data_IF_908845527555
#
_entry.id   IF_908845527555
#
_cell.length_a   1.000
_cell.length_b   1.000
_cell.length_c   1.000
_cell.angle_alpha   90.00
_cell.angle_beta   90.00
_cell.angle_gamma   90.00
#
_symmetry.space_group_name_H-M   'P 1'
#
loop_
_entity.id
_entity.type
_entity.pdbx_description
1 polymer ?
#
# COMPACT_ATOMS: atom_id res chain seq x y z
N UNK A 1 -30.14 -2.30 -4.02
CA UNK A 1 -29.82 -1.26 -3.10
C UNK A 1 -29.43 -0.29 -4.47
N UNK A 2 -29.97 1.06 -3.95
CA UNK A 2 -29.35 2.54 -4.82
C UNK A 2 -27.57 2.45 -4.65
N UNK A 3 -27.29 2.92 -6.17
CA UNK A 3 -25.54 3.29 -6.01
C UNK A 3 -25.39 5.12 -5.55
N UNK A 4 -26.56 5.61 -5.05
CA UNK A 4 -26.58 7.22 -5.21
C UNK A 4 -26.24 7.55 -4.04
N UNK A 5 -25.16 8.70 -4.05
CA UNK A 5 -24.63 8.86 -3.24
C UNK A 5 -25.33 10.51 -2.72
N UNK A 6 -25.61 10.50 -1.18
CA UNK A 6 -26.60 11.10 -0.12
C UNK A 6 -26.13 12.22 0.48
N UNK A 7 -26.03 13.35 0.60
CA UNK A 7 -26.20 14.34 1.43
C UNK A 7 -27.37 14.48 2.57
N UNK A 8 -27.59 14.89 3.28
CA UNK A 8 -28.67 15.17 4.24
C UNK A 8 -28.15 16.62 4.35
N UNK A 9 -29.48 17.12 4.29
CA UNK A 9 -29.56 18.66 4.23
C UNK A 9 -30.55 19.17 5.43
N UNK A 10 -30.12 19.84 6.45
CA UNK A 10 -30.80 19.42 7.68
C UNK A 10 -30.98 21.43 7.68
N UNK A 11 -32.30 21.89 8.81
CA UNK A 11 -32.43 23.14 9.21
C UNK A 11 -32.49 24.76 8.12
N UNK A 12 -32.65 24.44 6.99
CA UNK A 12 -32.94 25.10 6.17
C UNK A 12 -34.01 24.95 4.79
N UNK A 13 -34.74 26.38 5.12
CA UNK A 13 -35.25 26.19 3.47
C UNK A 13 -33.99 25.96 2.30
N UNK A 14 -34.33 24.76 1.05
CA UNK A 14 -33.71 25.25 -0.39
C UNK A 14 -32.62 24.78 0.02
N UNK A 15 -32.14 23.73 0.67
CA UNK A 15 -30.74 23.51 1.15
C UNK A 15 -30.13 22.18 0.09
N UNK A 16 -31.01 21.89 -0.50
CA UNK A 16 -30.96 21.07 -1.42
C UNK A 16 -30.27 21.41 -2.69
N UNK A 17 -30.04 22.05 -2.80
CA UNK A 17 -29.23 22.73 -3.81
C UNK A 17 -28.09 22.39 -4.34
N UNK A 18 -27.46 22.02 -6.01
CA UNK A 18 -26.43 21.11 -6.58
C UNK A 18 -25.16 21.85 -5.30
N UNK A 19 -24.93 23.51 -4.98
CA UNK A 19 -23.90 23.72 -4.63
C UNK A 19 -23.70 23.19 -2.99
N UNK A 20 -24.34 22.82 -2.52
CA UNK A 20 -24.70 21.70 -0.95
C UNK A 20 -24.05 21.15 -1.29
N UNK A 21 -24.50 19.96 -2.19
CA UNK A 21 -23.76 18.90 -2.47
C UNK A 21 -22.60 18.43 -2.62
N UNK A 22 -22.05 19.14 -3.80
CA UNK A 22 -20.79 19.79 -4.00
C UNK A 22 -19.56 20.21 -3.16
N UNK A 23 -20.21 20.62 -2.04
CA UNK A 23 -18.98 21.24 -1.14
C UNK A 23 -18.94 19.86 -0.11
N UNK A 24 -19.66 19.25 -0.13
CA UNK A 24 -20.09 17.72 0.85
C UNK A 24 -18.55 17.42 1.06
N UNK A 25 -17.74 16.73 2.39
CA UNK A 25 -16.85 16.13 1.64
C UNK A 25 -17.41 14.12 1.80
N UNK A 26 -17.17 14.17 0.44
CA UNK A 26 -17.21 12.41 0.62
C UNK A 26 -15.66 12.09 0.42
N UNK A 27 -15.51 10.60 0.93
CA UNK A 27 -14.07 9.36 0.68
C UNK A 27 -14.37 8.59 -0.39
N UNK A 28 -13.46 7.83 -0.90
CA UNK A 28 -13.08 6.66 -1.16
C UNK A 28 -13.51 6.04 0.12
N UNK A 29 -14.04 4.21 0.06
CA UNK A 29 -14.26 3.45 0.41
C UNK A 29 -14.01 1.86 0.06
N UNK A 30 -13.02 1.11 0.45
CA UNK A 30 -12.76 0.18 0.89
C UNK A 30 -12.48 -0.65 1.60
N UNK A 31 -12.63 -1.93 1.71
CA UNK A 31 -12.38 -2.65 2.90
C UNK A 31 -10.81 -3.83 2.24
N UNK A 32 -10.38 -4.25 3.16
CA UNK A 32 -9.42 -4.74 2.78
C UNK A 32 -9.14 -5.49 2.19
N UNK A 33 -10.09 -6.56 2.21
CA UNK A 33 -10.24 -7.90 1.62
C UNK A 33 -11.33 -7.70 0.18
N UNK A 34 -11.43 -5.93 -0.36
CA UNK A 34 -11.80 -5.59 -1.70
C UNK A 34 -11.06 -5.36 -2.46
N UNK A 35 -11.28 -5.86 -3.62
CA UNK A 35 -10.39 -5.46 -5.19
C UNK A 35 -10.30 -3.96 -5.35
N UNK A 36 -11.54 -3.40 -5.39
CA UNK A 36 -12.20 -2.01 -5.98
C UNK A 36 -12.41 -1.43 -4.85
N UNK A 37 -12.03 -0.22 -5.00
CA UNK A 37 -12.23 1.21 -4.39
C UNK A 37 -13.41 1.57 -4.91
N UNK A 38 -14.64 2.25 -4.05
CA UNK A 38 -15.88 2.86 -4.40
C UNK A 38 -15.93 4.15 -3.76
N UNK A 39 -16.79 5.04 -4.38
CA UNK A 39 -17.10 6.24 -4.04
C UNK A 39 -18.19 6.32 -2.60
N UNK A 40 -17.62 6.69 -1.59
CA UNK A 40 -18.34 6.69 -0.27
C UNK A 40 -19.88 7.34 -0.36
N UNK A 41 -20.53 6.59 -0.15
CA UNK A 41 -22.30 7.24 0.20
C UNK A 41 -22.59 8.01 0.96
N UNK A 42 -22.06 8.42 1.82
CA UNK A 42 -22.39 9.07 3.06
C UNK A 42 -21.29 10.50 3.16
N UNK A 43 -21.70 11.79 3.74
CA UNK A 43 -20.73 12.40 3.99
C UNK A 43 -19.87 12.17 4.94
N UNK A 44 -18.69 12.35 5.27
CA UNK A 44 -18.27 12.29 6.45
C UNK A 44 -17.78 13.61 7.09
N UNK A 45 -18.24 13.58 8.49
CA UNK A 45 -18.29 14.81 9.66
C UNK A 45 -16.47 15.11 9.61
N UNK A 46 -15.54 14.05 10.06
CA UNK A 46 -14.53 14.20 10.44
C UNK A 46 -13.00 14.11 9.62
N UNK A 47 -13.41 13.78 8.30
CA UNK A 47 -11.96 13.48 7.36
C UNK A 47 -12.35 12.18 6.65
N UNK A 48 -11.06 12.28 5.77
CA UNK A 48 -10.89 10.54 5.82
C UNK A 48 -9.65 10.23 6.02
N UNK A 49 -9.59 8.75 6.22
CA UNK A 49 -8.55 7.96 6.30
C UNK A 49 -8.56 6.88 4.73
N UNK A 50 -6.78 6.60 4.62
CA UNK A 50 -6.31 5.55 3.96
C UNK A 50 -5.40 4.76 4.62
N UNK A 51 -5.31 3.59 4.77
CA UNK A 51 -4.07 2.94 5.37
C UNK A 51 -4.33 1.66 5.16
N UNK A 52 -2.80 0.61 5.33
CA UNK A 52 -2.28 -1.04 5.23
C UNK A 52 -2.97 -1.54 6.28
N UNK A 53 -3.91 -2.69 5.89
CA UNK A 53 -4.33 -3.53 6.99
C UNK A 53 -3.06 -4.80 7.22
N UNK A 54 -2.40 -5.07 7.93
CA UNK A 54 -1.19 -5.62 7.84
C UNK A 54 -1.86 -7.65 7.82
N UNK A 55 -3.39 -7.50 8.66
CA UNK A 55 -3.84 -9.21 8.97
C UNK A 55 -4.50 -9.52 7.63
N UNK A 56 -5.03 -8.66 6.77
CA UNK A 56 -5.82 -8.82 5.30
C UNK A 56 -4.94 -8.21 4.57
N UNK A 57 -3.72 -8.33 4.73
CA UNK A 57 -2.75 -7.73 3.74
C UNK A 57 -3.31 -6.69 2.39
N UNK A 58 -4.04 -5.59 3.09
CA UNK A 58 -4.59 -4.82 2.01
C UNK A 58 -5.30 -3.69 1.94
N UNK A 59 -5.24 -2.77 1.17
CA UNK A 59 -5.44 -1.06 1.58
C UNK A 59 -7.03 -0.64 2.42
N UNK A 60 -7.24 -0.16 3.03
CA UNK A 60 -8.70 0.04 3.72
C UNK A 60 -8.75 1.60 3.99
N UNK A 61 -9.89 2.21 3.39
CA UNK A 61 -10.24 3.61 3.04
C UNK A 61 -11.12 3.80 3.63
N UNK A 62 -11.68 4.94 4.03
CA UNK A 62 -13.20 5.29 4.60
C UNK A 62 -13.12 6.98 5.61
N UNK A 63 -14.34 7.05 6.15
CA UNK A 63 -14.62 8.43 6.33
C UNK A 63 -13.81 8.29 7.86
N UNK A 64 -13.51 9.24 8.13
CA UNK A 64 -13.08 9.28 9.81
C UNK A 64 -11.65 9.56 10.08
N UNK A 65 -11.07 9.36 11.31
CA UNK A 65 -10.10 9.64 10.93
C UNK A 65 -8.98 7.78 11.40
N UNK A 66 -8.19 8.03 11.02
CA UNK A 66 -7.22 6.19 11.37
C UNK A 66 -7.76 5.72 12.40
N UNK A 67 -8.06 4.80 12.47
CA UNK A 67 -8.55 3.73 13.82
C UNK A 67 -7.28 3.68 14.37
N UNK A 68 -7.60 3.29 16.03
CA UNK A 68 -6.60 3.01 16.75
C UNK A 68 -6.71 1.29 16.68
N UNK A 69 -6.40 0.62 15.49
CA UNK A 69 -6.26 -0.43 15.18
C UNK A 69 -4.70 -0.70 14.90
N UNK A 70 -4.00 -1.67 15.84
CA UNK A 70 -2.87 -2.04 15.75
C UNK A 70 -2.23 -2.42 14.18
N UNK A 71 -3.30 -3.36 13.65
CA UNK A 71 -3.11 -4.01 12.27
C UNK A 71 -2.98 -3.01 11.17
N UNK A 72 -3.72 -1.90 11.34
CA UNK A 72 -3.65 -0.46 10.31
C UNK A 72 -2.08 0.03 10.48
N UNK A 73 -1.43 -0.04 9.38
CA UNK A 73 -0.14 0.43 9.26
C UNK A 73 0.15 2.04 8.43
N UNK A 74 0.81 2.80 8.17
CA UNK A 74 0.74 3.46 7.05
C UNK A 74 -0.17 4.45 6.99
N UNK A 75 -1.16 4.58 8.28
CA UNK A 75 -2.82 5.50 8.26
C UNK A 75 -1.96 6.96 8.00
N UNK A 76 -2.91 7.29 7.13
CA UNK A 76 -2.86 8.69 6.55
C UNK A 76 -4.57 9.37 6.72
N UNK A 77 -4.53 10.70 7.18
CA UNK A 77 -5.67 11.52 7.53
C UNK A 77 -5.68 12.33 6.27
N UNK A 78 -7.11 12.74 5.67
CA UNK A 78 -7.24 13.92 4.62
C UNK A 78 -8.43 15.16 4.85
N UNK A 79 -8.40 15.67 4.38
CA UNK A 79 -10.30 16.60 4.79
C UNK A 79 -10.95 17.15 3.30
N UNK A 80 -9.87 16.87 2.66
CA UNK A 80 -10.20 17.32 0.80
C UNK A 80 -11.21 16.26 0.13
N UNK A 81 -12.31 16.48 -0.59
CA UNK A 81 -12.93 15.10 -1.54
C UNK A 81 -11.87 14.54 -1.79
N UNK A 82 -12.71 12.59 -1.64
CA UNK A 82 -11.62 11.62 -2.24
C UNK A 82 -10.55 11.89 -2.26
N UNK A 83 -9.77 12.60 -1.33
CA UNK A 83 -8.29 13.02 -1.10
C UNK A 83 -7.63 11.42 -0.35
N UNK A 84 -8.20 10.25 0.14
CA UNK A 84 -7.61 9.46 0.70
C UNK A 84 -7.54 8.52 -0.55
N UNK A 85 -6.93 8.59 -1.62
CA UNK A 85 -6.60 8.09 -2.47
C UNK A 85 -5.85 6.96 -2.56
N UNK A 86 -5.25 5.86 -3.21
CA UNK A 86 -4.12 4.39 -3.27
C UNK A 86 -2.69 4.86 -3.35
N UNK A 87 -2.49 6.43 -4.48
CA UNK A 87 -1.58 6.98 -4.63
C UNK A 87 -1.15 7.49 -3.51
N UNK A 88 -1.73 8.00 -2.45
CA UNK A 88 -1.35 8.39 -1.05
C UNK A 88 0.10 7.55 -0.35
N UNK A 89 -0.30 6.50 -0.43
CA UNK A 89 0.21 5.09 0.45
C UNK A 89 1.49 5.39 -0.50
N UNK A 90 2.73 5.41 0.17
CA UNK A 90 4.02 5.20 -0.37
C UNK A 90 4.53 3.99 -0.59
N UNK A 91 5.00 3.49 -1.71
CA UNK A 91 5.37 2.36 -1.89
C UNK A 91 6.59 2.12 -2.70
N UNK A 92 7.83 1.16 -2.28
CA UNK A 92 8.96 0.91 -2.55
C UNK A 92 8.95 0.44 -4.18
N UNK A 93 9.65 0.80 -5.38
CA UNK A 93 10.06 -0.45 -6.03
C UNK A 93 11.25 -0.98 -5.99
N UNK A 94 11.16 -2.41 -6.48
CA UNK A 94 12.20 -3.51 -5.98
C UNK A 94 12.47 -3.91 -7.35
N UNK A 95 13.60 -4.71 -7.70
CA UNK A 95 13.91 -5.44 -8.35
C UNK A 95 13.16 -6.61 -8.31
N UNK A 96 12.56 -7.96 -9.17
CA UNK A 96 11.93 -8.45 -8.91
C UNK A 96 12.81 -9.50 -10.33
N UNK A 97 13.02 -10.90 -9.62
CA UNK A 97 13.74 -12.29 -10.30
C UNK A 97 12.19 -12.90 -10.41
N UNK A 98 12.46 -13.15 -11.88
CA UNK A 98 11.36 -14.13 -12.42
C UNK A 98 12.04 -15.74 -11.91
N UNK A 99 11.21 -16.81 -11.59
CA UNK A 99 11.86 -17.85 -11.00
C UNK A 99 11.62 -19.20 -12.06
N UNK A 100 10.70 -18.31 -13.01
CA UNK A 100 10.51 -19.28 -14.51
C UNK A 100 11.85 -18.57 -15.52
N UNK A 101 12.32 -19.87 -16.09
CA UNK A 101 13.19 -19.99 -16.82
C UNK A 101 12.98 -18.99 -18.64
N UNK A 102 12.86 -18.12 -19.30
CA UNK A 102 14.27 -17.33 -18.76
C UNK A 102 14.52 -16.31 -17.91
N UNK A 103 14.92 -16.19 -16.87
CA UNK A 103 15.04 -15.08 -15.73
C UNK A 103 15.07 -14.02 -16.53
N UNK A 104 14.72 -13.49 -16.22
CA UNK A 104 14.18 -11.81 -16.28
C UNK A 104 14.07 -11.23 -15.35
N UNK A 105 14.60 -10.05 -15.03
CA UNK A 105 15.15 -9.03 -14.17
C UNK A 105 13.66 -8.05 -14.61
N UNK A 106 12.93 -8.10 -13.75
CA UNK A 106 11.65 -6.63 -13.66
C UNK A 106 11.72 -5.58 -12.51
N UNK A 107 11.62 -4.21 -13.37
CA UNK A 107 10.81 -3.42 -12.07
C UNK A 107 9.69 -3.40 -11.41
N UNK A 108 9.30 -3.60 -10.25
CA UNK A 108 7.95 -4.19 -9.68
C UNK A 108 7.76 -2.88 -8.39
N UNK A 109 6.62 -2.14 -8.21
CA UNK A 109 6.26 -1.55 -7.37
C UNK A 109 5.69 -2.52 -6.53
N UNK A 110 6.03 -2.53 -5.76
CA UNK A 110 5.90 -3.61 -3.91
C UNK A 110 4.61 -3.13 -3.74
N UNK A 111 3.89 -4.63 -2.92
CA UNK A 111 2.46 -3.99 -2.15
C UNK A 111 2.81 -3.18 -1.35
N UNK A 112 1.92 -2.26 -0.92
CA UNK A 112 1.66 -1.68 -0.01
C UNK A 112 2.09 -1.58 1.44
N UNK A 113 1.86 -3.14 1.65
CA UNK A 113 2.51 -3.72 2.99
C UNK A 113 4.03 -3.77 3.37
N UNK A 114 4.85 -3.64 1.91
CA UNK A 114 6.40 -3.55 2.12
C UNK A 114 6.88 -2.76 1.96
N UNK A 115 7.82 -2.46 2.73
CA UNK A 115 7.93 -1.07 2.59
C UNK A 115 10.39 -1.60 2.63
N UNK A 116 10.79 -2.34 1.94
CA UNK A 116 12.29 -2.74 2.13
C UNK A 116 11.71 -3.74 0.47
N UNK A 117 12.83 -3.67 -0.07
CA UNK A 117 12.79 -4.99 -0.75
C UNK A 117 14.52 -5.89 -0.15
N UNK A 118 14.49 -7.23 -0.91
CA UNK A 118 15.42 -8.35 -0.31
C UNK A 118 16.24 -8.86 -1.39
N UNK A 119 17.39 -9.25 -1.92
CA UNK A 119 17.95 -9.80 -2.88
C UNK A 119 19.01 -10.99 -1.86
N UNK A 120 18.40 -12.50 -2.25
CA UNK A 120 18.99 -13.27 -1.71
C UNK A 120 20.02 -14.46 -2.87
N UNK A 121 21.22 -15.63 -1.82
CA UNK A 121 20.84 -16.55 -3.22
C UNK A 121 20.70 -17.67 -2.26
N UNK A 122 20.04 -19.05 -3.11
CA UNK A 122 20.00 -19.93 -2.26
C UNK A 122 21.08 -20.84 -2.72
N UNK A 123 21.46 -21.93 -1.91
CA UNK A 123 22.21 -23.13 -1.77
C UNK A 123 23.17 -23.95 -2.57
N UNK A 124 22.47 -23.18 -4.45
CA UNK A 124 23.01 -23.38 -5.32
C UNK A 124 23.39 -22.01 -6.19
N UNK A 125 23.34 -21.18 -5.17
CA UNK A 125 23.84 -19.36 -5.53
C UNK A 125 22.93 -18.90 -6.91
N UNK A 126 22.01 -19.50 -6.59
CA UNK A 126 20.89 -18.81 -7.78
C UNK A 126 20.26 -17.28 -7.41
N UNK A 127 20.45 -16.11 -7.75
CA UNK A 127 20.02 -14.92 -7.29
C UNK A 127 18.48 -15.05 -7.27
N UNK A 128 18.00 -14.67 -6.13
CA UNK A 128 16.47 -14.65 -5.89
C UNK A 128 16.48 -12.48 -5.64
N UNK A 129 15.63 -11.92 -6.09
CA UNK A 129 15.18 -10.42 -6.07
C UNK A 129 13.73 -10.21 -5.45
N UNK A 130 13.37 -10.06 -4.57
CA UNK A 130 11.78 -9.30 -4.35
C UNK A 130 11.36 -8.35 -3.20
N UNK A 131 9.95 -7.77 -3.39
CA UNK A 131 9.86 -6.99 -2.05
C UNK A 131 9.88 -8.15 -0.52
N UNK A 132 10.24 -6.88 0.47
CA UNK A 132 9.99 -7.46 1.98
C UNK A 132 11.37 -7.80 2.04
N UNK A 133 11.10 -8.37 3.42
CA UNK A 133 12.70 -8.67 4.23
C UNK A 133 12.61 -9.89 4.33
N UNK A 134 13.99 -10.21 3.83
CA UNK A 134 14.83 -11.47 3.57
C UNK A 134 13.90 -13.08 4.93
N UNK A 135 13.43 -13.51 3.82
CA UNK A 135 12.37 -14.81 3.62
C UNK A 135 13.65 -15.83 4.61
N UNK A 136 13.40 -16.35 5.97
CA UNK A 136 13.84 -17.00 7.07
C UNK A 136 14.91 -17.98 6.10
N UNK A 137 14.38 -18.94 4.45
CA UNK A 137 14.81 -19.82 4.11
C UNK A 137 16.44 -19.59 3.61
N UNK A 138 16.67 -18.04 3.54
CA UNK A 138 18.00 -17.85 2.81
C UNK A 138 19.28 -16.89 4.43
N UNK A 139 20.09 -18.40 3.98
CA UNK A 139 21.36 -18.30 4.45
C UNK A 139 21.94 -16.85 4.12
N UNK A 140 22.13 -16.20 3.13
CA UNK A 140 22.67 -15.63 2.26
C UNK A 140 21.98 -14.57 1.82
N UNK A 141 21.10 -13.34 2.52
CA UNK A 141 20.24 -12.71 1.98
C UNK A 141 20.37 -11.37 2.95
N UNK A 142 20.27 -10.16 1.89
CA UNK A 142 20.43 -8.61 2.57
C UNK A 142 18.93 -8.02 2.26
N UNK A 143 18.47 -7.35 3.14
CA UNK A 143 17.30 -6.47 2.91
C UNK A 143 17.47 -4.96 3.13
N UNK A 144 17.12 -4.31 2.04
CA UNK A 144 17.09 -2.89 1.73
C UNK A 144 16.26 -1.92 2.01
N UNK A 145 16.50 -0.53 2.03
CA UNK A 145 14.99 0.41 2.18
C UNK A 145 15.64 1.91 2.06
N UNK A 146 16.29 1.93 1.37
CA UNK A 146 17.23 3.57 1.53
C UNK A 146 16.65 3.92 0.34
N UNK A 147 16.64 3.18 -0.68
CA UNK A 147 15.71 3.30 -2.21
C UNK A 147 14.81 2.84 -3.01
N UNK A 148 14.44 3.06 -4.06
CA UNK A 148 13.74 2.32 -4.94
C UNK A 148 15.04 1.60 -5.56
N UNK A 149 14.55 0.55 -5.81
CA UNK A 149 15.68 -0.42 -6.43
C UNK A 149 16.94 -0.74 -5.81
N UNK A 150 16.94 -1.14 -5.03
CA UNK A 150 18.15 -0.60 -3.95
C UNK A 150 18.66 -2.31 -3.92
N UNK A 151 17.85 -3.80 -4.17
CA UNK A 151 18.22 -4.85 -3.57
C UNK A 151 19.34 -5.27 -4.89
N UNK A 152 20.53 -4.60 -5.24
CA UNK A 152 21.30 -4.86 -6.20
C UNK A 152 22.08 -6.32 -5.73
N UNK A 153 23.01 -6.53 -6.95
CA UNK A 153 23.80 -7.38 -6.33
C UNK A 153 25.46 -7.38 -5.75
N UNK A 154 25.30 -5.77 -5.44
CA UNK A 154 26.20 -4.97 -5.06
C UNK A 154 26.58 -5.24 -3.41
N UNK A 155 24.97 -5.55 -3.01
CA UNK A 155 24.78 -5.68 -1.55
C UNK A 155 25.15 -6.62 -1.13
N UNK A 156 25.22 -8.33 -1.14
CA UNK A 156 25.57 -8.92 -1.34
C UNK A 156 27.05 -9.44 -0.77
N UNK A 157 26.62 -9.86 0.72
CA UNK A 157 28.49 -10.29 1.07
C UNK A 157 29.02 -10.84 0.47
N UNK A 158 30.39 -10.42 0.15
CA UNK A 158 31.22 -11.39 -0.57
C UNK A 158 31.60 -12.55 0.16
N UNK A 159 31.40 -13.48 -0.94
CA UNK A 159 31.73 -14.93 -0.24
C UNK A 159 32.82 -14.60 0.65
N UNK A 160 32.97 -15.25 1.68
CA UNK A 160 34.53 -15.22 2.89
C UNK A 160 35.11 -16.35 1.41
N UNK A 161 35.89 -16.44 1.44
CA UNK A 161 37.11 -16.81 0.79
C UNK A 161 37.24 -18.09 1.34
N UNK A 162 36.82 -19.65 0.71
CA UNK A 162 37.33 -20.56 1.24
C UNK A 162 38.34 -20.98 0.83
N UNK A 163 39.33 -20.29 1.72
CA UNK A 163 40.77 -20.25 2.12
C UNK A 163 40.52 -22.11 2.05
N UNK A 164 41.49 -22.33 0.13
CA UNK A 164 41.70 -23.53 -0.07
C UNK A 164 43.54 -23.37 -0.25
#
# INVERSE_FOLDING_TARGET
>A
MSNMQCAECKNSPTCNADPFFEKQLFCWEKGANKWTTTKGRRVCEAGCFIGVDTKEMGLVQGCGKCPANPNLKKCENCVTQYCNDEKTIKTIKCHHLSAKKPYVKREKKCHPIYSSCYIAKDIFGRVEQNCGECPGKYKNCTTCKDKNLCNEEELMPLPKNLNL
#
